data_IF_685449573464
#
_entry.id   IF_685449573464
#
_cell.length_a   1.000
_cell.length_b   1.000
_cell.length_c   1.000
_cell.angle_alpha   90.00
_cell.angle_beta   90.00
_cell.angle_gamma   90.00
#
_symmetry.space_group_name_H-M   'P 1'
#
loop_
_entity.id
_entity.type
_entity.pdbx_description
1 polymer ?
#
# COMPACT_ATOMS: atom_id res chain seq x y z
N UNK A 1 19.87 -8.36 -12.18
CA UNK A 1 20.66 -7.66 -12.88
C UNK A 1 21.52 -8.91 -13.40
N UNK A 2 21.62 -9.94 -13.25
CA UNK A 2 22.24 -11.66 -13.99
C UNK A 2 21.72 -11.72 -15.28
N UNK A 3 20.23 -12.00 -15.46
CA UNK A 3 19.51 -12.19 -16.74
C UNK A 3 19.66 -11.16 -17.69
N UNK A 4 19.54 -9.78 -17.33
CA UNK A 4 20.01 -8.80 -18.01
C UNK A 4 21.35 -8.83 -18.93
N UNK A 5 22.75 -9.17 -18.41
CA UNK A 5 23.66 -9.62 -18.73
C UNK A 5 23.94 -10.62 -19.73
N UNK A 6 23.31 -11.59 -19.30
CA UNK A 6 22.93 -12.88 -19.95
C UNK A 6 22.03 -12.79 -21.28
N UNK A 7 21.31 -12.11 -21.04
CA UNK A 7 20.59 -11.82 -22.57
C UNK A 7 21.12 -10.51 -23.82
N UNK A 8 22.62 -9.75 -22.96
CA UNK A 8 22.71 -9.45 -23.75
C UNK A 8 24.26 -9.78 -24.43
N UNK A 9 24.61 -10.77 -23.56
CA UNK A 9 25.59 -11.81 -24.01
C UNK A 9 24.58 -12.67 -25.49
N UNK A 10 24.07 -12.93 -25.16
CA UNK A 10 23.17 -14.21 -26.44
C UNK A 10 22.67 -13.35 -27.45
N UNK A 11 22.41 -11.96 -27.23
CA UNK A 11 22.10 -11.15 -28.19
C UNK A 11 23.53 -10.66 -29.34
N UNK A 12 24.68 -10.91 -28.76
CA UNK A 12 25.70 -10.67 -29.19
C UNK A 12 25.97 -12.15 -30.23
N UNK A 13 25.53 -13.22 -29.58
CA UNK A 13 25.86 -14.67 -29.82
C UNK A 13 25.09 -13.95 -31.17
N UNK A 14 23.59 -14.23 -31.41
CA UNK A 14 22.74 -14.32 -32.21
C UNK A 14 23.15 -13.44 -33.41
N UNK A 15 23.68 -12.04 -33.23
CA UNK A 15 24.31 -11.66 -34.03
C UNK A 15 25.72 -12.16 -34.97
N UNK A 16 26.47 -12.92 -34.18
CA UNK A 16 27.20 -13.55 -34.74
C UNK A 16 26.63 -14.59 -35.45
N UNK A 17 25.88 -15.39 -34.80
CA UNK A 17 25.46 -16.52 -35.91
C UNK A 17 24.57 -15.76 -37.25
N UNK A 18 24.28 -14.22 -37.41
CA UNK A 18 23.61 -14.05 -38.37
C UNK A 18 24.57 -14.07 -39.43
N UNK A 19 25.89 -13.35 -39.01
CA UNK A 19 26.66 -13.21 -40.14
C UNK A 19 27.64 -14.44 -40.73
N UNK A 20 27.44 -15.44 -39.83
CA UNK A 20 28.16 -17.16 -40.08
C UNK A 20 26.93 -17.38 -40.90
N UNK A 21 25.64 -16.86 -41.52
CA UNK A 21 24.70 -17.33 -41.74
C UNK A 21 24.19 -19.24 -41.20
N UNK A 22 24.45 -19.08 -39.80
CA UNK A 22 23.89 -20.07 -38.92
C UNK A 22 23.21 -19.79 -38.37
N UNK A 23 21.75 -20.44 -39.38
CA UNK A 23 20.32 -20.21 -39.04
C UNK A 23 19.23 -20.72 -37.81
N UNK A 24 20.42 -22.34 -38.05
CA UNK A 24 19.59 -23.08 -36.40
C UNK A 24 20.31 -22.63 -35.47
N UNK A 25 21.95 -22.46 -35.22
CA UNK A 25 22.47 -21.38 -33.92
C UNK A 25 21.49 -19.99 -33.70
N UNK A 26 21.04 -19.67 -34.87
CA UNK A 26 20.75 -17.99 -34.27
C UNK A 26 18.70 -18.39 -33.67
N UNK A 27 18.13 -19.53 -33.98
CA UNK A 27 16.95 -19.85 -33.95
C UNK A 27 16.54 -19.78 -32.15
N UNK A 28 18.15 -20.94 -32.40
CA UNK A 28 18.17 -21.68 -30.52
C UNK A 28 18.41 -19.85 -29.89
N UNK A 29 19.59 -19.77 -30.05
CA UNK A 29 19.78 -18.43 -29.52
C UNK A 29 18.54 -17.11 -29.25
N UNK A 30 17.90 -16.95 -30.09
CA UNK A 30 16.73 -16.38 -29.84
C UNK A 30 16.09 -16.93 -29.05
N UNK A 31 15.56 -18.34 -29.54
CA UNK A 31 14.13 -18.71 -27.91
C UNK A 31 15.23 -19.02 -27.03
N UNK A 32 16.68 -19.33 -26.74
CA UNK A 32 16.85 -18.75 -25.32
C UNK A 32 16.76 -17.17 -24.44
N UNK A 33 16.91 -16.10 -25.34
CA UNK A 33 16.68 -14.71 -25.37
C UNK A 33 15.50 -14.69 -24.88
N UNK A 34 14.81 -15.58 -25.67
CA UNK A 34 13.33 -15.22 -24.90
C UNK A 34 12.85 -15.40 -23.70
N UNK A 35 13.38 -16.91 -23.15
CA UNK A 35 12.97 -17.89 -21.80
C UNK A 35 14.02 -16.72 -20.81
N UNK A 36 14.64 -16.12 -21.09
CA UNK A 36 16.00 -15.16 -19.96
C UNK A 36 14.80 -13.90 -20.16
N UNK A 37 14.52 -13.35 -20.64
CA UNK A 37 13.23 -12.38 -20.79
C UNK A 37 12.20 -12.69 -19.98
N UNK A 38 11.36 -13.74 -20.13
CA UNK A 38 10.45 -14.13 -19.50
C UNK A 38 10.93 -14.49 -17.80
N UNK A 39 11.69 -15.07 -17.83
CA UNK A 39 12.60 -15.21 -16.06
C UNK A 39 12.61 -13.69 -16.09
N UNK A 40 13.80 -12.73 -16.93
CA UNK A 40 13.77 -11.19 -15.82
C UNK A 40 12.14 -11.13 -15.37
N UNK A 41 11.45 -10.87 -16.26
CA UNK A 41 9.67 -10.23 -16.29
C UNK A 41 8.94 -10.60 -14.73
N UNK A 42 9.42 -11.93 -14.91
CA UNK A 42 8.51 -12.82 -13.97
C UNK A 42 9.59 -12.07 -12.00
N UNK A 43 10.59 -12.76 -12.09
CA UNK A 43 11.17 -12.10 -11.00
C UNK A 43 11.83 -10.31 -10.81
N UNK A 44 11.30 -9.70 -11.75
CA UNK A 44 10.93 -8.19 -11.44
C UNK A 44 9.86 -7.76 -10.95
N UNK A 45 8.40 -8.72 -11.60
CA UNK A 45 7.40 -9.16 -10.81
C UNK A 45 7.08 -9.33 -9.58
N UNK A 46 7.66 -10.28 -9.27
CA UNK A 46 7.83 -10.72 -8.14
C UNK A 46 8.15 -9.68 -6.95
N UNK A 47 9.48 -9.40 -7.47
CA UNK A 47 10.45 -8.18 -6.40
C UNK A 47 9.07 -6.59 -6.33
N UNK A 48 8.44 -6.25 -7.53
CA UNK A 48 7.72 -5.37 -7.08
C UNK A 48 6.45 -5.39 -6.60
N UNK A 49 5.82 -6.52 -6.52
CA UNK A 49 4.96 -7.10 -5.55
C UNK A 49 5.33 -6.73 -3.89
N UNK A 50 6.55 -7.39 -3.80
CA UNK A 50 7.29 -7.46 -2.82
C UNK A 50 7.41 -6.26 -2.09
N UNK A 51 7.64 -4.97 -2.50
CA UNK A 51 7.88 -3.80 -2.54
C UNK A 51 6.76 -3.35 -1.88
N UNK A 52 5.45 -3.44 -2.99
CA UNK A 52 4.36 -2.87 -2.87
C UNK A 52 3.75 -3.45 -1.39
N UNK A 53 3.72 -4.45 -1.40
CA UNK A 53 3.49 -5.44 0.35
C UNK A 53 3.90 -4.91 1.40
N UNK A 54 5.37 -4.55 1.10
CA UNK A 54 6.08 -3.75 1.77
C UNK A 54 5.56 -2.24 2.15
N UNK A 55 5.50 -1.44 1.28
CA UNK A 55 4.57 -0.04 1.46
C UNK A 55 3.82 0.04 2.12
N UNK A 56 2.66 -0.82 1.40
CA UNK A 56 1.83 -1.45 2.45
C UNK A 56 1.50 -1.43 3.96
N UNK A 57 2.35 -2.21 4.19
CA UNK A 57 2.73 -2.73 5.58
C UNK A 57 3.36 -1.95 6.40
N UNK A 58 3.96 -0.73 5.76
CA UNK A 58 4.66 0.53 6.02
C UNK A 58 3.53 1.67 6.68
N UNK A 59 2.59 1.96 5.97
CA UNK A 59 1.56 2.54 5.67
C UNK A 59 0.80 2.29 6.75
N UNK A 60 0.50 0.89 7.04
CA UNK A 60 -0.20 0.49 8.28
C UNK A 60 0.10 1.00 9.25
N UNK A 61 1.31 0.03 9.27
CA UNK A 61 2.38 0.50 10.78
C UNK A 61 2.71 2.30 10.86
N UNK A 62 2.66 2.94 10.00
CA UNK A 62 2.71 4.21 10.48
C UNK A 62 1.69 5.10 10.39
N UNK A 63 0.36 4.55 10.24
CA UNK A 63 -1.00 4.65 10.43
C UNK A 63 -1.36 4.46 11.97
N UNK A 64 -1.12 3.18 12.25
CA UNK A 64 -1.04 2.60 13.78
C UNK A 64 -0.25 3.43 14.84
N UNK A 65 1.20 3.90 14.16
CA UNK A 65 2.13 4.70 15.00
C UNK A 65 1.88 6.08 15.43
N UNK A 66 1.06 6.71 14.20
CA UNK A 66 0.59 8.25 14.02
C UNK A 66 -0.26 8.81 15.24
N UNK A 67 -1.80 7.28 15.64
CA UNK A 67 -2.54 7.23 16.29
C UNK A 67 -1.87 7.09 18.27
N UNK A 68 -0.86 6.87 18.10
CA UNK A 68 -0.10 6.55 18.98
C UNK A 68 0.85 7.47 19.84
N UNK A 69 0.65 9.48 19.38
CA UNK A 69 1.52 10.24 19.47
C UNK A 69 0.35 11.24 20.83
N UNK A 70 -1.15 10.86 20.72
CA UNK A 70 -1.38 11.19 21.71
C UNK A 70 -2.12 9.80 22.46
N UNK A 71 -1.26 9.38 23.67
CA UNK A 71 -2.13 8.05 24.37
C UNK A 71 -3.41 8.71 24.94
N UNK A 72 -4.50 8.71 25.04
CA UNK A 72 -5.57 8.58 25.37
C UNK A 72 -5.41 7.47 26.84
N UNK A 73 -5.14 8.01 28.34
CA UNK A 73 -5.63 6.87 29.04
C UNK A 73 -5.77 5.58 28.66
N UNK A 74 -5.37 4.53 29.29
CA UNK A 74 -5.50 2.87 28.44
C UNK A 74 -7.18 2.96 29.14
N UNK A 75 -8.16 2.73 28.36
CA UNK A 75 -8.93 2.60 28.49
C UNK A 75 -9.09 1.85 29.74
N UNK A 76 -9.96 1.84 31.34
CA UNK A 76 -10.04 1.16 31.88
C UNK A 76 -9.82 -0.56 32.05
N UNK A 77 -9.30 -1.31 32.41
CA UNK A 77 -9.33 -2.83 31.75
C UNK A 77 -10.77 -3.27 31.74
N UNK A 78 -11.76 -2.72 32.99
CA UNK A 78 -12.91 -2.93 32.81
C UNK A 78 -13.55 -2.60 31.74
N UNK A 79 -13.38 -1.49 31.03
CA UNK A 79 -13.98 -0.98 29.59
C UNK A 79 -13.68 -1.70 28.83
N UNK A 80 -12.49 -1.85 28.74
CA UNK A 80 -11.61 -2.90 27.60
C UNK A 80 -12.60 -4.35 27.51
N UNK A 81 -12.94 -5.19 28.39
CA UNK A 81 -13.69 -6.39 28.57
C UNK A 81 -14.91 -5.98 28.40
N UNK A 82 -15.50 -4.63 28.46
CA UNK A 82 -16.91 -4.70 27.58
C UNK A 82 -16.63 -4.30 26.53
N UNK A 83 -16.04 -4.22 26.13
CA UNK A 83 -15.73 -3.70 24.72
C UNK A 83 -15.24 -5.19 23.41
N UNK A 84 -14.65 -5.78 23.96
CA UNK A 84 -14.39 -7.34 23.50
C UNK A 84 -15.39 -8.05 23.97
N UNK A 85 -16.28 -8.10 24.82
CA UNK A 85 -17.72 -9.12 25.20
C UNK A 85 -18.63 -8.59 23.84
N UNK A 86 -18.68 -7.30 23.63
CA UNK A 86 -19.70 -6.70 22.37
C UNK A 86 -19.26 -7.22 21.21
N UNK A 87 -17.86 -7.10 21.07
CA UNK A 87 -17.51 -7.34 19.81
C UNK A 87 -17.44 -8.92 19.09
N UNK A 88 -17.32 -9.53 20.79
CA UNK A 88 -17.74 -11.20 20.61
C UNK A 88 -19.42 -11.83 20.14
N UNK A 89 -20.26 -10.48 20.74
CA UNK A 89 -21.62 -10.78 20.40
C UNK A 89 -21.88 -10.43 18.81
N UNK A 90 -21.33 -9.09 18.38
CA UNK A 90 -21.53 -8.76 17.15
C UNK A 90 -20.94 -9.82 16.36
N UNK A 91 -19.64 -10.65 16.27
CA UNK A 91 -19.24 -11.17 15.47
C UNK A 91 -20.52 -12.50 15.42
N UNK A 92 -21.25 -13.33 16.76
CA UNK A 92 -22.19 -14.36 16.94
C UNK A 92 -23.31 -14.03 16.02
N UNK A 93 -23.72 -12.37 16.21
CA UNK A 93 -24.79 -12.07 15.90
C UNK A 93 -24.68 -12.06 14.04
N UNK A 94 -23.14 -11.77 13.35
CA UNK A 94 -22.76 -11.97 12.16
C UNK A 94 -22.61 -13.10 11.36
N UNK A 95 -22.93 -13.91 12.38
CA UNK A 95 -22.59 -15.43 11.63
C UNK A 95 -24.15 -16.13 11.69
N UNK A 96 -25.02 -15.44 12.64
CA UNK A 96 -26.42 -15.83 12.16
C UNK A 96 -27.34 -15.10 11.55
N UNK A 97 -26.73 -14.02 10.67
CA UNK A 97 -27.15 -13.30 9.60
C UNK A 97 -27.53 -12.20 9.70
N UNK A 98 -27.68 -12.32 11.34
CA UNK A 98 -28.23 -10.33 11.71
C UNK A 98 -27.31 -9.00 11.70
N UNK A 99 -26.96 -9.01 10.51
CA UNK A 99 -26.07 -8.03 10.28
C UNK A 99 -26.85 -6.32 10.82
N UNK A 100 -27.41 -6.02 10.94
CA UNK A 100 -28.29 -5.03 11.35
C UNK A 100 -28.19 -4.72 12.79
N UNK A 101 -28.57 -6.00 14.06
CA UNK A 101 -27.88 -6.34 15.03
C UNK A 101 -26.43 -5.71 15.17
N UNK A 102 -25.63 -6.87 14.32
CA UNK A 102 -24.36 -7.26 14.49
C UNK A 102 -23.52 -5.02 14.28
N UNK A 103 -24.25 -4.55 13.37
CA UNK A 103 -23.37 -3.33 13.05
C UNK A 103 -23.85 -2.74 14.36
N UNK A 104 -24.93 -2.44 14.77
CA UNK A 104 -25.49 -1.66 16.01
C UNK A 104 -24.82 -1.62 17.13
N UNK A 105 -24.58 -3.18 17.27
CA UNK A 105 -23.29 -3.33 18.49
C UNK A 105 -21.59 -3.10 17.98
N UNK A 106 -21.16 -3.22 17.14
CA UNK A 106 -19.72 -2.57 16.34
C UNK A 106 -19.75 -1.36 16.71
N UNK A 107 -21.02 -0.09 16.48
CA UNK A 107 -21.24 1.18 16.69
C UNK A 107 -20.96 1.19 18.16
N UNK A 108 -21.79 0.33 19.25
CA UNK A 108 -21.80 0.93 20.58
C UNK A 108 -20.40 0.51 21.29
N UNK A 109 -19.77 -0.63 20.79
CA UNK A 109 -18.09 -0.98 21.13
C UNK A 109 -17.07 -0.12 20.56
N UNK A 110 -17.56 0.62 19.30
CA UNK A 110 -16.73 2.25 19.17
C UNK A 110 -17.31 3.21 19.96
N UNK A 111 -18.39 3.52 19.95
CA UNK A 111 -18.21 4.70 21.19
C UNK A 111 -18.18 4.73 22.47
N UNK A 112 -17.91 3.37 23.14
CA UNK A 112 -17.47 2.75 23.98
C UNK A 112 -16.01 3.30 24.35
N UNK A 113 -15.27 2.72 23.00
CA UNK A 113 -13.90 3.10 22.99
C UNK A 113 -13.56 4.86 22.89
N UNK A 114 -14.27 5.57 22.02
CA UNK A 114 -14.37 6.76 22.26
C UNK A 114 -14.89 7.51 23.38
N UNK A 115 -15.47 7.68 24.53
CA UNK A 115 -15.65 7.89 25.43
C UNK A 115 -14.41 7.55 26.61
N UNK A 116 -13.69 6.11 26.28
CA UNK A 116 -12.57 6.43 27.58
C UNK A 116 -11.50 7.49 26.76
N UNK A 117 -11.32 8.30 25.73
CA UNK A 117 -10.98 8.75 25.38
C UNK A 117 -11.07 10.02 25.47
N UNK A 118 -11.78 10.98 26.82
CA UNK A 118 -12.29 12.14 26.62
C UNK A 118 -11.09 13.46 26.50
N UNK A 119 -10.46 13.98 25.46
CA UNK A 119 -9.63 15.21 25.35
C UNK A 119 -9.77 16.46 26.31
N UNK A 120 -9.18 16.74 27.19
CA UNK A 120 -9.10 18.00 27.21
C UNK A 120 -9.15 18.96 26.25
N UNK A 121 -9.48 20.26 26.95
CA UNK A 121 -9.70 21.61 25.88
C UNK A 121 -8.27 21.80 25.32
N UNK A 122 -8.01 21.82 23.68
CA UNK A 122 -7.08 22.38 23.52
C UNK A 122 -5.83 23.12 24.24
N UNK A 123 -4.36 24.20 24.20
CA UNK A 123 -3.75 24.67 23.95
C UNK A 123 -3.34 24.89 22.11
N UNK A 124 -3.60 26.03 21.74
CA UNK A 124 -2.63 26.37 20.43
C UNK A 124 -1.48 26.32 20.42
N UNK A 125 -1.51 25.35 19.26
CA UNK A 125 0.24 25.41 19.11
C UNK A 125 0.77 24.98 17.59
N UNK A 126 0.28 26.85 17.21
CA UNK A 126 1.08 26.99 15.33
C UNK A 126 2.54 26.66 15.86
N UNK A 127 2.85 25.94 15.05
CA UNK A 127 4.05 25.76 14.11
C UNK A 127 4.49 24.40 14.29
N UNK A 128 4.53 23.97 12.94
CA UNK A 128 5.35 22.71 12.13
C UNK A 128 5.06 21.31 12.52
N UNK A 129 4.20 21.16 11.21
CA UNK A 129 4.61 19.84 10.73
C UNK A 129 3.89 20.00 9.03
N UNK A 130 4.28 19.85 8.07
CA UNK A 130 4.11 19.97 6.39
C UNK A 130 3.63 18.42 6.19
N UNK A 131 3.07 17.85 7.19
CA UNK A 131 1.77 16.40 6.38
C UNK A 131 0.99 17.71 5.39
N UNK A 132 1.08 17.71 4.52
CA UNK A 132 -0.01 17.78 3.17
C UNK A 132 -1.22 16.60 3.73
N UNK A 133 -1.73 17.07 4.41
CA UNK A 133 -3.29 16.32 4.71
C UNK A 133 -4.16 16.96 3.17
N UNK A 134 -4.41 15.66 2.43
CA UNK A 134 -4.61 16.08 1.11
C UNK A 134 -6.29 16.30 1.73
N UNK A 135 -6.37 17.81 1.36
CA UNK A 135 -7.75 18.81 1.96
C UNK A 135 -7.29 19.23 0.89
N UNK A 136 -8.77 18.59 -0.22
CA UNK A 136 -9.37 19.34 -1.55
C UNK A 136 -8.23 20.61 -1.78
N UNK A 137 -7.27 20.13 -2.74
CA UNK A 137 -5.90 20.92 -3.07
C UNK A 137 -6.55 21.38 -4.09
N UNK A 138 -7.80 22.60 -5.18
CA UNK A 138 -8.38 22.66 -6.01
C UNK A 138 -7.27 22.78 -7.14
N UNK A 139 -6.81 21.68 -7.83
CA UNK A 139 -5.56 21.50 -9.30
C UNK A 139 -6.46 21.93 -10.24
N UNK A 140 -6.23 22.28 -11.48
CA UNK A 140 -6.25 22.51 -12.53
C UNK A 140 -5.42 21.07 -13.58
N UNK A 141 -5.79 20.59 -14.48
CA UNK A 141 -4.67 19.64 -15.67
C UNK A 141 -4.50 20.65 -16.47
N UNK A 142 -2.95 20.54 -17.17
CA UNK A 142 -2.73 21.49 -18.13
C UNK A 142 -3.29 20.37 -19.20
N UNK A 143 -3.26 21.56 -20.34
CA UNK A 143 -4.18 20.81 -21.69
C UNK A 143 -3.29 20.59 -22.79
N UNK A 144 -1.95 21.14 -22.29
CA UNK A 144 -0.53 20.49 -23.11
C UNK A 144 0.28 19.67 -22.58
N UNK A 145 0.48 19.82 -21.52
CA UNK A 145 1.09 18.57 -20.81
C UNK A 145 0.37 17.33 -20.02
N UNK A 146 -0.82 17.74 -19.31
CA UNK A 146 -1.09 16.80 -18.48
C UNK A 146 -0.58 16.62 -17.40
N UNK A 147 -0.10 18.01 -16.83
CA UNK A 147 0.75 17.85 -14.77
C UNK A 147 -0.66 18.60 -14.94
N UNK A 148 -0.86 18.38 -13.14
CA UNK A 148 -1.97 18.97 -12.43
C UNK A 148 -0.86 19.78 -12.00
N UNK A 149 -1.45 21.57 -11.77
CA UNK A 149 -1.47 22.71 -11.46
C UNK A 149 -2.19 23.23 -10.27
N UNK A 150 -1.71 23.47 -9.65
CA UNK A 150 -2.41 24.57 -8.07
C UNK A 150 -3.46 25.86 -8.78
N UNK A 151 -4.23 26.18 -8.98
CA UNK A 151 -5.29 26.90 -9.16
C UNK A 151 -4.40 28.36 -8.72
N UNK A 152 -3.94 28.49 -7.70
CA UNK A 152 -3.40 29.63 -6.72
C UNK A 152 -1.60 29.69 -7.27
N UNK A 153 -0.84 29.36 -7.78
CA UNK A 153 0.12 29.57 -8.35
C UNK A 153 -0.34 30.60 -9.40
N UNK A 154 0.25 31.69 -9.55
CA UNK A 154 0.20 33.09 -10.31
C UNK A 154 1.60 33.07 -10.82
#
# INVERSE_FOLDING_TARGET
LEFSKQIKEKMKEIDTFDFDGNTEGKIRATEEVDKLKEQRAEEQAKLLLEAFNKDRVLLVNSLQTATQSTAPAAPDARTQEMINEKLKKAEELGESGMIDEAQKLLDEAEALKKLGARPQPVPDSAKMSTHVQITDQKLRLCDICGAFLSVYDR
#
